data_IF_377038465034
#
_entry.id   IF_377038465034
#
_cell.length_a   1.000
_cell.length_b   1.000
_cell.length_c   1.000
_cell.angle_alpha   90.00
_cell.angle_beta   90.00
_cell.angle_gamma   90.00
#
_symmetry.space_group_name_H-M   'P 1'
#
loop_
_entity.id
_entity.type
_entity.pdbx_description
1 polymer ?
#
# COMPACT_ATOMS: atom_id res chain seq x y z
N UNK A 1 -26.91 8.81 -3.21
CA UNK A 1 -26.14 8.87 -4.56
C UNK A 1 -25.14 9.15 -3.83
N UNK A 2 -23.98 8.98 -4.12
CA UNK A 2 -22.52 9.15 -3.83
C UNK A 2 -22.37 10.75 -4.74
N UNK A 3 -21.81 11.89 -4.32
CA UNK A 3 -21.69 12.50 -5.22
C UNK A 3 -20.25 12.37 -5.83
N UNK A 4 -20.59 12.00 -6.89
CA UNK A 4 -19.23 11.67 -8.19
C UNK A 4 -18.88 13.01 -8.20
N UNK A 5 -18.02 13.62 -6.92
CA UNK A 5 -17.08 14.84 -8.12
C UNK A 5 -15.79 14.59 -8.92
N UNK A 6 -16.28 14.86 -10.30
CA UNK A 6 -14.72 14.66 -11.33
C UNK A 6 -14.03 15.05 -10.85
N UNK A 7 -12.86 14.78 -10.85
CA UNK A 7 -11.21 15.71 -10.59
C UNK A 7 -11.18 16.21 -12.00
N UNK A 8 -11.11 17.69 -11.78
CA UNK A 8 -10.43 18.71 -13.43
C UNK A 8 -8.78 18.15 -13.63
N UNK A 9 -8.16 17.53 -12.69
CA UNK A 9 -6.51 17.11 -12.50
C UNK A 9 -6.90 15.47 -12.15
N UNK A 10 -5.67 14.56 -12.81
CA UNK A 10 -5.74 13.58 -12.14
C UNK A 10 -4.67 13.87 -10.63
N UNK A 11 -5.85 13.07 -9.61
CA UNK A 11 -5.34 12.99 -8.05
C UNK A 11 -4.14 12.77 -8.11
N UNK A 12 -3.26 13.02 -6.92
CA UNK A 12 -1.97 12.86 -6.15
C UNK A 12 -2.58 11.82 -5.51
N UNK A 13 -1.62 10.06 -6.15
CA UNK A 13 -1.60 9.03 -5.44
C UNK A 13 -2.27 9.23 -4.15
N UNK A 14 -1.09 9.45 -3.25
CA UNK A 14 -0.87 9.90 -1.61
C UNK A 14 -2.54 10.70 -1.07
N UNK A 15 -2.23 11.88 -1.68
CA UNK A 15 -3.47 12.95 -0.45
C UNK A 15 -4.91 13.08 -1.57
N UNK A 16 -5.08 12.88 -2.70
CA UNK A 16 -6.23 13.13 -3.66
C UNK A 16 -6.96 11.93 -4.07
N UNK A 17 -6.44 10.67 -3.57
CA UNK A 17 -7.32 9.21 -3.30
C UNK A 17 -7.63 9.45 -2.40
N UNK A 18 -8.99 8.72 -2.41
CA UNK A 18 -9.22 7.80 -0.66
C UNK A 18 -9.15 6.94 -0.18
N UNK A 19 -8.63 6.52 0.91
CA UNK A 19 -8.75 5.55 1.76
C UNK A 19 -9.35 4.51 1.49
N UNK A 20 -11.09 5.05 0.89
CA UNK A 20 -11.79 4.27 0.70
C UNK A 20 -12.95 4.38 1.94
N UNK A 21 -14.39 3.95 1.44
CA UNK A 21 -15.45 4.51 2.44
C UNK A 21 -15.46 3.47 3.31
N UNK A 22 -15.16 2.14 3.64
CA UNK A 22 -15.17 1.54 4.94
C UNK A 22 -13.73 0.82 4.80
N UNK A 23 -12.82 1.93 5.23
CA UNK A 23 -11.67 1.67 5.88
C UNK A 23 -12.16 1.67 7.28
N UNK A 24 -11.48 0.93 8.19
CA UNK A 24 -10.05 -0.07 8.18
C UNK A 24 -10.07 -1.38 7.31
N UNK A 25 -11.84 -1.79 7.23
CA UNK A 25 -11.90 -3.19 6.81
C UNK A 25 -11.68 -3.24 5.61
N UNK A 26 -11.78 -2.37 4.69
CA UNK A 26 -12.21 -2.54 3.05
C UNK A 26 -11.13 -1.18 2.95
N UNK A 27 -9.72 -1.24 2.36
CA UNK A 27 -9.38 -0.05 1.76
C UNK A 27 -8.80 0.09 0.28
N UNK A 28 -8.69 1.33 -0.10
CA UNK A 28 -8.13 1.75 -1.38
C UNK A 28 -6.46 1.49 -1.67
N UNK A 29 -5.77 0.36 -2.08
CA UNK A 29 -4.05 0.31 -2.18
C UNK A 29 -3.90 1.19 -3.64
N UNK A 30 -2.94 1.89 -3.46
CA UNK A 30 -2.36 2.10 -4.83
C UNK A 30 -0.91 1.61 -5.04
N UNK A 31 -1.14 0.79 -6.30
CA UNK A 31 0.01 -0.13 -6.29
C UNK A 31 1.05 0.39 -7.00
N UNK A 32 2.50 0.16 -6.24
CA UNK A 32 3.59 0.45 -7.05
C UNK A 32 4.66 -0.61 -7.48
N UNK A 33 4.19 -1.39 -6.75
CA UNK A 33 5.34 -2.61 -7.21
C UNK A 33 4.59 -3.87 -7.52
N UNK A 34 4.96 -4.77 -8.69
CA UNK A 34 4.40 -5.95 -8.68
C UNK A 34 4.92 -7.28 -8.71
N UNK A 35 4.58 -8.30 -8.27
CA UNK A 35 5.19 -9.66 -8.27
C UNK A 35 6.62 -9.87 -9.36
N UNK A 36 6.03 -8.96 -10.46
CA UNK A 36 6.96 -9.27 -11.83
C UNK A 36 8.37 -7.94 -11.49
N UNK A 37 7.96 -7.22 -10.53
CA UNK A 37 9.35 -6.36 -11.37
C UNK A 37 10.39 -6.64 -10.49
N UNK A 38 11.29 -6.22 -11.11
CA UNK A 38 12.64 -6.03 -10.88
C UNK A 38 13.62 -4.68 -10.47
N UNK A 39 12.87 -3.89 -10.57
CA UNK A 39 13.01 -2.83 -9.66
C UNK A 39 11.76 -2.12 -9.18
N UNK A 40 12.33 -1.42 -7.51
CA UNK A 40 11.73 -0.71 -6.47
C UNK A 40 11.39 0.39 -7.09
N UNK A 41 9.89 0.65 -7.07
CA UNK A 41 9.37 1.98 -7.38
C UNK A 41 8.65 2.01 -6.40
N UNK A 42 8.40 3.70 -6.15
CA UNK A 42 8.08 5.01 -5.26
C UNK A 42 7.51 5.73 -5.90
N UNK A 43 6.55 6.44 -5.33
CA UNK A 43 5.86 7.22 -5.42
C UNK A 43 6.22 8.18 -5.11
N UNK A 44 7.13 9.48 -6.34
CA UNK A 44 7.56 10.55 -6.14
C UNK A 44 6.78 11.68 -5.27
N UNK A 45 6.66 11.73 -3.77
CA UNK A 45 6.22 12.24 -3.06
C UNK A 45 5.51 14.07 -3.01
N UNK A 46 6.92 14.41 -3.95
CA UNK A 46 6.18 15.83 -4.59
C UNK A 46 5.51 15.77 -5.84
N UNK A 47 5.52 14.86 -7.13
CA UNK A 47 5.14 15.13 -8.17
C UNK A 47 3.53 14.16 -8.20
N UNK A 48 3.82 12.94 -7.74
CA UNK A 48 2.79 11.94 -7.78
C UNK A 48 3.26 10.48 -8.46
N UNK A 49 3.50 11.02 -9.29
CA UNK A 49 4.33 9.86 -10.61
C UNK A 49 5.23 8.54 -9.51
N UNK A 50 5.18 7.70 -10.56
CA UNK A 50 6.05 6.64 -10.37
C UNK A 50 7.13 6.61 -10.69
N UNK A 51 8.28 6.29 -9.58
CA UNK A 51 9.68 6.71 -9.53
C UNK A 51 10.45 5.62 -9.52
N UNK A 52 11.65 5.41 -10.33
CA UNK A 52 12.55 4.61 -10.29
C UNK A 52 13.83 4.77 -8.25
N UNK A 53 13.30 4.10 -7.53
CA UNK A 53 13.82 4.40 -6.39
C UNK A 53 15.29 3.42 -6.58
N UNK A 54 15.31 2.80 -7.23
CA UNK A 54 16.67 1.44 -7.18
C UNK A 54 16.18 0.17 -8.02
N UNK A 55 17.22 -0.33 -8.43
CA UNK A 55 16.97 -1.43 -9.47
C UNK A 55 16.91 -2.72 -7.90
N UNK A 56 16.59 -4.26 -7.91
CA UNK A 56 16.55 -5.12 -7.19
C UNK A 56 18.20 -5.66 -6.86
N UNK A 57 18.85 -5.93 -6.05
CA UNK A 57 20.10 -6.17 -5.86
C UNK A 57 20.51 -7.47 -5.94
N UNK A 58 18.96 -8.25 -5.62
CA UNK A 58 19.37 -9.71 -5.16
C UNK A 58 18.18 -10.40 -6.68
N UNK A 59 18.05 -11.85 -6.48
CA UNK A 59 17.09 -12.40 -7.33
C UNK A 59 15.69 -12.70 -6.55
N UNK A 60 15.62 -11.73 -5.58
CA UNK A 60 14.44 -11.58 -5.01
C UNK A 60 13.43 -10.43 -5.65
N UNK A 61 12.07 -11.19 -6.05
CA UNK A 61 11.27 -10.57 -6.10
C UNK A 61 9.76 -10.03 -5.08
N UNK A 62 9.27 -9.23 -4.95
CA UNK A 62 7.95 -8.95 -4.35
C UNK A 62 6.98 -10.14 -3.94
N UNK A 63 6.44 -10.76 -2.93
CA UNK A 63 5.63 -11.83 -2.95
C UNK A 63 4.57 -11.60 -3.86
N UNK A 64 3.99 -10.03 -3.43
CA UNK A 64 2.59 -9.88 -3.47
C UNK A 64 2.68 -8.64 -4.28
N UNK A 65 1.49 -8.06 -4.74
CA UNK A 65 1.49 -6.24 -4.89
C UNK A 65 1.42 -5.64 -4.01
N UNK A 66 2.40 -4.72 -3.85
CA UNK A 66 3.12 -3.82 -2.87
C UNK A 66 2.92 -2.36 -3.03
N UNK A 67 2.45 -1.53 -2.23
CA UNK A 67 2.18 0.13 -2.27
C UNK A 67 1.60 0.02 -1.05
N UNK A 68 0.67 1.56 -1.37
CA UNK A 68 0.34 2.14 0.03
C UNK A 68 -1.31 2.49 0.09
N UNK A 69 -1.51 2.83 1.41
CA UNK A 69 -2.97 3.08 1.39
C UNK A 69 -3.29 4.52 1.38
N UNK A 70 -3.86 5.30 0.50
CA UNK A 70 -3.97 6.72 0.45
C UNK A 70 -4.40 7.25 1.63
N UNK A 71 -4.10 8.95 1.89
CA UNK A 71 -4.21 9.74 2.67
C UNK A 71 -4.02 8.85 4.07
N UNK A 72 -2.80 8.10 4.30
CA UNK A 72 -2.66 7.57 5.45
C UNK A 72 -1.51 8.33 5.95
N UNK A 73 -0.47 8.56 7.40
CA UNK A 73 0.98 8.71 7.74
C UNK A 73 1.58 7.90 8.97
N UNK A 74 2.28 7.21 8.63
CA UNK A 74 2.68 7.04 9.40
C UNK A 74 3.38 7.34 10.53
N UNK A 75 3.17 8.34 11.52
CA UNK A 75 3.32 9.13 12.25
C UNK A 75 3.66 8.50 13.58
N UNK A 76 3.81 9.42 14.68
CA UNK A 76 4.07 8.75 16.26
C UNK A 76 2.77 7.95 16.73
N UNK A 77 1.60 7.82 16.01
CA UNK A 77 0.78 6.65 16.47
C UNK A 77 1.29 5.55 15.90
N UNK A 78 1.77 5.24 14.78
CA UNK A 78 2.34 3.92 14.05
C UNK A 78 3.28 3.60 15.14
N UNK A 79 4.60 4.94 15.61
CA UNK A 79 5.56 4.50 15.99
C UNK A 79 5.13 3.88 17.35
N UNK A 80 4.30 4.28 18.81
CA UNK A 80 3.75 3.98 19.40
C UNK A 80 2.81 2.74 19.37
N UNK A 81 2.71 1.69 18.64
CA UNK A 81 2.45 0.23 18.39
C UNK A 81 3.74 -0.59 18.22
N UNK A 82 4.59 0.23 17.72
CA UNK A 82 5.63 -1.11 17.87
C UNK A 82 6.70 -0.04 18.90
N UNK A 83 6.87 -0.65 20.02
CA UNK A 83 7.26 -0.20 21.35
C UNK A 83 9.17 0.31 21.18
N UNK A 84 9.76 -0.53 20.44
CA UNK A 84 11.18 -0.52 20.09
C UNK A 84 11.24 0.35 19.31
N UNK A 85 10.39 0.63 18.61
CA UNK A 85 10.72 2.44 17.71
C UNK A 85 10.57 3.31 18.35
N UNK A 86 11.74 4.64 17.72
CA UNK A 86 11.49 5.98 18.28
C UNK A 86 10.47 7.05 17.34
N UNK A 87 10.06 6.16 16.41
CA UNK A 87 9.16 7.30 15.17
C UNK A 87 8.87 6.20 14.19
N UNK A 88 7.32 6.81 13.83
CA UNK A 88 6.84 6.02 12.31
C UNK A 88 8.48 6.27 11.29
N UNK A 89 8.30 5.77 10.06
CA UNK A 89 9.08 6.84 8.92
C UNK A 89 8.90 7.71 8.30
N UNK A 90 7.38 8.05 8.56
CA UNK A 90 6.71 9.53 7.57
C UNK A 90 6.64 9.21 6.36
N UNK A 91 6.30 8.10 5.90
CA UNK A 91 5.52 7.50 4.72
C UNK A 91 4.35 7.05 5.17
N UNK A 92 3.35 6.61 3.70
CA UNK A 92 2.24 6.36 3.65
C UNK A 92 2.45 4.97 4.31
N UNK A 93 1.15 4.65 4.67
CA UNK A 93 1.22 3.23 5.79
C UNK A 93 0.67 2.18 4.63
N UNK A 94 2.22 0.93 4.50
CA UNK A 94 1.93 0.25 3.26
C UNK A 94 0.99 -1.22 3.35
N UNK A 95 1.05 -1.72 2.17
CA UNK A 95 0.08 -2.72 2.56
C UNK A 95 1.05 -3.92 1.22
N UNK A 96 0.59 -4.63 1.24
CA UNK A 96 0.85 -6.09 0.48
C UNK A 96 -0.59 -6.91 0.32
N UNK A 97 -1.01 -6.79 -0.95
CA UNK A 97 -2.08 -7.36 -1.53
C UNK A 97 -2.03 -8.64 -2.41
N UNK A 98 -2.77 -9.53 -1.54
CA UNK A 98 -2.57 -10.97 -2.63
C UNK A 98 -3.86 -11.33 -3.37
N UNK A 99 -3.38 -11.86 -4.38
CA UNK A 99 -4.42 -11.75 -5.38
C UNK A 99 -3.64 -13.48 -6.16
N UNK A 100 -4.88 -14.52 -6.65
CA UNK A 100 -4.61 -15.47 -7.00
C UNK A 100 -4.55 -14.98 -8.91
N UNK A 101 -5.04 -13.92 -9.45
CA UNK A 101 -4.48 -13.60 -11.13
C UNK A 101 -3.46 -12.74 -10.83
N UNK A 102 -2.61 -12.88 -12.03
CA UNK A 102 -1.39 -12.22 -11.94
C UNK A 102 -1.84 -10.73 -12.69
N UNK A 103 -1.45 -9.70 -11.26
CA UNK A 103 -1.45 -8.32 -12.33
C UNK A 103 -0.12 -8.00 -12.13
N UNK A 104 0.51 -7.71 -13.59
CA UNK A 104 1.77 -7.19 -13.84
C UNK A 104 1.65 -5.31 -14.43
N UNK A 105 0.44 -4.93 -13.71
CA UNK A 105 0.62 -3.25 -14.09
C UNK A 105 0.59 -2.87 -12.81
N UNK A 106 1.47 -1.78 -12.66
CA UNK A 106 1.81 -0.84 -11.54
C UNK A 106 0.85 0.43 -11.96
N UNK A 107 0.93 1.63 -10.84
CA UNK A 107 -0.44 3.03 -10.84
C UNK A 107 -1.16 2.37 -11.04
N UNK A 108 -1.88 1.66 -10.13
CA UNK A 108 -3.39 1.17 -10.43
C UNK A 108 -3.86 1.13 -9.14
N UNK A 109 -5.45 1.23 -8.93
CA UNK A 109 -6.03 1.50 -7.57
C UNK A 109 -6.84 0.10 -7.46
N UNK A 110 -6.93 -0.39 -6.53
CA UNK A 110 -7.86 -1.80 -6.40
C UNK A 110 -8.05 -1.73 -4.66
N UNK A 111 -9.32 -2.33 -4.56
CA UNK A 111 -9.79 -2.42 -3.17
C UNK A 111 -9.28 -3.90 -2.50
N UNK A 112 -9.14 -3.44 -1.32
CA UNK A 112 -8.27 -4.64 -0.62
C UNK A 112 -8.76 -4.66 0.95
N UNK A 113 -9.27 -6.17 0.78
CA UNK A 113 -10.02 -6.48 2.15
C UNK A 113 -8.91 -6.30 3.49
N UNK A 114 -8.40 -6.09 4.75
CA UNK A 114 -7.38 -6.16 5.40
C UNK A 114 -7.79 -7.16 5.98
N UNK A 115 -6.82 -8.15 5.86
CA UNK A 115 -6.83 -9.81 7.21
C UNK A 115 -6.02 -9.42 8.04
N UNK A 116 -5.10 -8.51 8.31
CA UNK A 116 -4.01 -8.27 9.47
C UNK A 116 -2.06 -7.27 8.80
N UNK A 117 -1.19 -7.26 9.90
CA UNK A 117 -0.65 -6.88 9.24
C UNK A 117 0.70 -7.65 10.03
N UNK A 118 1.48 -6.84 9.51
CA UNK A 118 3.08 -7.56 9.70
C UNK A 118 3.52 -6.34 10.58
N UNK A 119 3.72 -6.40 11.63
CA UNK A 119 5.17 -5.61 12.77
C UNK A 119 6.35 -5.61 12.34
N UNK A 120 7.00 -4.40 11.86
CA UNK A 120 8.25 -4.10 11.19
C UNK A 120 9.02 -2.95 11.70
N UNK A 121 10.25 -3.55 11.98
CA UNK A 121 11.58 -2.38 12.64
C UNK A 121 12.53 -2.39 11.59
N UNK A 122 12.54 -1.01 10.46
CA UNK A 122 13.52 -1.12 9.71
C UNK A 122 14.19 0.01 10.56
N UNK A 123 15.61 0.19 10.75
CA UNK A 123 16.56 1.24 11.58
C UNK A 123 15.51 2.32 12.22
N UNK A 124 15.13 1.51 13.98
CA UNK A 124 14.37 2.41 14.79
C UNK A 124 13.18 2.90 14.17
N UNK A 125 12.70 2.81 12.98
CA UNK A 125 11.42 3.08 12.51
C UNK A 125 10.35 2.10 12.65
N UNK A 126 8.90 2.35 12.64
CA UNK A 126 8.09 1.85 12.41
C UNK A 126 7.59 1.83 11.68
N UNK A 127 7.59 0.27 10.41
CA UNK A 127 7.73 0.40 8.94
C UNK A 127 6.89 -0.63 8.76
N UNK A 128 5.39 -0.60 9.49
CA UNK A 128 4.47 -2.13 9.66
C UNK A 128 3.94 -2.56 8.42
N UNK A 129 3.62 -3.33 7.41
CA UNK A 129 3.32 -3.72 6.56
C UNK A 129 1.82 -4.56 6.64
N UNK A 130 0.45 -3.71 5.79
CA UNK A 130 -0.89 -4.35 6.33
C UNK A 130 -0.85 -5.73 5.56
N UNK A 131 -1.59 -6.67 5.75
CA UNK A 131 -1.24 -7.30 4.41
C UNK A 131 -3.28 -7.73 4.39
N UNK A 132 -3.50 -7.80 3.01
CA UNK A 132 -4.51 -7.59 2.61
C UNK A 132 -5.14 -8.57 1.35
N UNK A 133 -5.99 -8.66 1.14
CA UNK A 133 -6.33 -9.82 -0.25
C UNK A 133 -7.17 -8.92 -1.29
N UNK A 134 -7.12 -8.94 -2.18
CA UNK A 134 -7.70 -8.14 -3.34
C UNK A 134 -9.34 -8.50 -3.05
N UNK A 135 -10.07 -7.21 -3.12
CA UNK A 135 -11.52 -8.17 -3.06
C UNK A 135 -12.37 -8.73 -4.07
N UNK A 136 -12.88 -9.44 -4.11
CA UNK A 136 -13.23 -10.49 -4.78
C UNK A 136 -12.72 -11.48 -5.56
N UNK A 137 -11.24 -11.61 -5.13
CA UNK A 137 -10.22 -12.80 -5.36
C UNK A 137 -11.16 -14.08 -4.80
N UNK A 138 -11.10 -15.15 -5.87
CA UNK A 138 -12.02 -16.21 -5.47
C UNK A 138 -11.15 -17.33 -4.91
N UNK A 139 -9.32 -16.85 -4.56
CA UNK A 139 -9.15 -18.32 -4.08
C UNK A 139 -8.59 -17.86 -2.89
N UNK A 140 -8.76 -16.14 -2.08
CA UNK A 140 -8.46 -15.87 -0.99
C UNK A 140 -9.72 -15.13 -0.59
N UNK A 141 -10.76 -14.99 -1.40
CA UNK A 141 -12.03 -13.90 -1.12
C UNK A 141 -12.63 -14.58 0.53
N UNK A 142 -12.69 -15.70 1.06
CA UNK A 142 -12.60 -16.39 2.50
C UNK A 142 -11.48 -16.40 3.39
N UNK A 143 -10.40 -15.90 3.19
CA UNK A 143 -9.49 -15.52 3.98
C UNK A 143 -9.52 -14.63 5.53
N UNK A 144 -10.02 -15.02 6.52
CA UNK A 144 -10.46 -13.76 7.54
C UNK A 144 -9.66 -13.82 9.06
N UNK A 145 -9.27 -12.65 9.57
CA UNK A 145 -8.93 -12.76 10.98
C UNK A 145 -10.50 -12.76 12.05
#
# INVERSE_FOLDING_TARGET
>A
MADLTFSQWRPHPWHGLSAGADAPRVVNAYIEITPFDLIKYEVDKASGYLRVDRPQRTSSQPPALYGFIPRTYCGPRVAALTPVTKRGDGDPLDICVLSERPIAKSEILLSARVIGGLQLVDRDEADDKIIAVLQGDYVWGEAQD
#
